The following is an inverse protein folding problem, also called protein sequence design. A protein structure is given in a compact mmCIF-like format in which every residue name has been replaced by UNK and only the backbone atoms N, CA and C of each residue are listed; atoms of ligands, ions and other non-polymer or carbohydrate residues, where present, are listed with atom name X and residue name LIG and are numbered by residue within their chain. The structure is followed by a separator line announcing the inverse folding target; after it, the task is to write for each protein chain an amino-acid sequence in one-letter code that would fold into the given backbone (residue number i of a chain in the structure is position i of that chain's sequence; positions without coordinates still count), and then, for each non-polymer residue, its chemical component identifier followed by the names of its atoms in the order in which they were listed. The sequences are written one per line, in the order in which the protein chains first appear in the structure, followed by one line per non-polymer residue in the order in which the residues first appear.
data_IF_119834842456
#
_entry.id   IF_119834842456
#
_cell.length_a   1.000
_cell.length_b   1.000
_cell.length_c   1.000
_cell.angle_alpha   90.00
_cell.angle_beta   90.00
_cell.angle_gamma   90.00
#
_symmetry.space_group_name_H-M   'P 1'
#
loop_
_entity.id
_entity.type
_entity.pdbx_description
1 polymer ?
#
# COMPACT_ATOMS: atom_id res chain seq x y z
N UNK A 1 12.24 -11.21 -14.82
CA UNK A 1 11.62 -10.55 -14.16
C UNK A 1 11.60 -9.88 -12.96
N UNK A 2 11.93 -8.86 -12.28
CA UNK A 2 12.18 -8.52 -10.52
C UNK A 2 10.61 -8.32 -10.37
N UNK A 3 10.47 -9.42 -8.67
CA UNK A 3 9.39 -8.79 -7.96
C UNK A 3 9.22 -8.49 -6.86
N UNK A 4 8.38 -7.24 -6.84
CA UNK A 4 8.64 -5.73 -5.46
C UNK A 4 7.71 -6.00 -4.78
N UNK A 5 7.50 -5.85 -3.70
CA UNK A 5 6.01 -5.44 -2.93
C UNK A 5 6.45 -4.57 -1.98
N UNK A 6 5.06 -3.15 -2.36
CA UNK A 6 6.11 -2.03 -1.49
C UNK A 6 4.83 -2.11 -0.28
N UNK A 7 5.33 -1.96 0.86
CA UNK A 7 4.37 -1.88 2.11
C UNK A 7 4.22 -0.20 2.61
N UNK A 8 2.92 0.22 2.44
CA UNK A 8 2.57 1.56 2.61
C UNK A 8 2.30 1.98 4.77
N UNK A 9 2.98 2.07 5.47
CA UNK A 9 2.55 1.85 6.46
C UNK A 9 2.03 3.82 7.78
N UNK A 10 2.34 4.17 6.98
CA UNK A 10 2.44 5.82 7.21
C UNK A 10 1.34 5.75 7.44
N UNK A 11 0.77 6.97 8.55
CA UNK A 11 -0.70 7.82 8.58
C UNK A 11 -0.83 9.10 8.23
N UNK A 12 -1.61 8.95 7.31
CA UNK A 12 -1.94 10.56 6.57
C UNK A 12 -2.55 11.67 7.52
N UNK A 13 -3.40 10.95 9.18
CA UNK A 13 -3.87 11.85 9.89
C UNK A 13 -2.92 12.92 10.65
N UNK A 14 -1.61 11.86 10.42
CA UNK A 14 -0.69 12.74 11.57
C UNK A 14 -0.26 14.29 10.93
N UNK A 15 -0.68 14.21 9.57
CA UNK A 15 -0.68 15.61 8.87
C UNK A 15 1.12 15.70 8.81
N UNK A 16 1.98 15.50 9.02
CA UNK A 16 3.30 15.33 8.63
C UNK A 16 4.11 15.49 7.88
N UNK A 17 5.14 16.40 7.47
CA UNK A 17 6.05 16.38 6.40
C UNK A 17 6.22 14.99 6.22
N UNK A 18 6.72 13.74 7.27
CA UNK A 18 7.38 12.42 7.37
C UNK A 18 6.26 11.69 7.02
N UNK A 19 5.23 11.51 7.39
CA UNK A 19 3.78 10.55 6.64
C UNK A 19 3.62 10.83 5.44
N UNK A 20 4.03 12.56 4.23
CA UNK A 20 3.83 12.78 3.34
C UNK A 20 5.24 12.09 2.82
N UNK A 21 6.00 11.97 2.67
CA UNK A 21 7.67 11.71 2.53
C UNK A 21 7.72 10.44 2.47
N UNK A 22 6.77 9.70 3.52
CA UNK A 22 7.11 8.22 2.81
C UNK A 22 6.16 7.54 1.73
N UNK A 23 4.99 8.11 1.90
CA UNK A 23 3.68 7.21 0.83
C UNK A 23 4.49 8.25 -0.12
N UNK A 24 4.86 9.24 -0.39
CA UNK A 24 5.58 9.71 -1.54
C UNK A 24 6.76 9.18 -2.10
N UNK A 25 7.61 9.09 -1.30
CA UNK A 25 8.66 7.78 -1.93
C UNK A 25 8.07 6.31 -2.14
N UNK A 26 7.39 6.04 -1.26
CA UNK A 26 7.03 4.37 -1.74
C UNK A 26 5.99 4.51 -3.16
N UNK A 27 5.34 5.47 -3.38
CA UNK A 27 4.79 5.64 -4.89
C UNK A 27 5.75 6.02 -6.18
N UNK A 28 6.88 6.50 -5.86
CA UNK A 28 7.71 7.05 -6.73
C UNK A 28 8.51 5.29 -7.02
N UNK A 29 8.96 4.74 -6.03
CA UNK A 29 9.74 3.59 -6.62
C UNK A 29 8.77 2.86 -7.19
N UNK A 30 7.13 2.68 -7.03
CA UNK A 30 6.74 1.97 -7.53
C UNK A 30 6.36 2.18 -8.98
N UNK A 31 6.60 3.57 -9.60
CA UNK A 31 6.72 4.30 -10.72
C UNK A 31 7.67 3.56 -11.41
N UNK A 32 8.98 3.41 -10.38
CA UNK A 32 9.93 3.48 -11.31
C UNK A 32 10.04 2.11 -11.72
N UNK A 33 9.75 1.25 -10.97
CA UNK A 33 9.35 -0.65 -10.76
C UNK A 33 8.45 -0.90 -12.26
N UNK A 34 7.42 -0.20 -12.35
CA UNK A 34 6.33 -0.68 -13.53
C UNK A 34 7.33 0.06 -15.10
N UNK A 35 7.78 1.33 -14.91
CA UNK A 35 8.28 2.08 -16.30
C UNK A 35 9.70 0.91 -16.57
N UNK A 36 10.38 -0.12 -15.81
CA UNK A 36 11.21 -0.95 -16.03
C UNK A 36 10.87 -2.05 -16.49
N UNK A 37 9.19 -1.98 -16.15
CA UNK A 37 8.41 -3.66 -16.24
C UNK A 37 9.14 -4.72 -15.20
N UNK A 38 9.16 -4.75 -14.09
CA UNK A 38 8.87 -5.10 -12.90
C UNK A 38 7.85 -5.14 -12.37
N UNK A 39 7.18 -6.53 -11.76
CA UNK A 39 6.12 -6.63 -11.16
C UNK A 39 6.10 -6.51 -9.96
N UNK A 40 5.37 -5.33 -9.80
CA UNK A 40 5.16 -4.13 -8.17
C UNK A 40 3.72 -4.94 -7.70
N UNK A 41 3.92 -5.31 -6.75
CA UNK A 41 2.58 -4.68 -5.36
C UNK A 41 2.64 -3.63 -4.89
N UNK A 42 1.59 -2.85 -4.59
CA UNK A 42 1.37 -1.61 -3.73
C UNK A 42 0.60 -2.76 -2.49
N UNK A 43 0.76 -2.50 -1.12
CA UNK A 43 -0.13 -2.94 -0.10
C UNK A 43 0.07 -2.12 0.85
N UNK A 44 -0.92 -1.21 0.99
CA UNK A 44 -1.28 -0.70 2.39
C UNK A 44 -1.62 -1.62 3.52
N UNK A 45 -0.94 -1.08 5.03
CA UNK A 45 -0.91 -1.56 5.41
C UNK A 45 -1.04 -0.65 7.37
N UNK A 46 -1.30 -1.09 8.12
CA UNK A 46 -1.36 0.18 9.51
C UNK A 46 -2.29 1.27 9.26
N UNK A 47 -1.33 2.44 9.35
CA UNK A 47 -2.73 3.10 9.14
C UNK A 47 -2.57 3.90 8.12
N UNK A 48 -1.79 3.39 7.09
CA UNK A 48 -1.18 3.82 5.61
C UNK A 48 -2.77 3.40 4.62
N UNK A 49 -3.32 2.17 5.32
CA UNK A 49 -4.86 1.79 4.67
C UNK A 49 -5.32 2.95 4.26
N UNK A 50 -4.97 4.78 5.46
CA UNK A 50 -6.20 6.09 4.53
C UNK A 50 -5.52 6.47 3.62
N UNK A 51 -4.25 5.90 3.02
CA UNK A 51 -3.75 6.80 1.99
C UNK A 51 -4.63 6.78 0.85
N UNK A 52 -5.21 5.43 0.42
CA UNK A 52 -6.43 5.64 -0.77
C UNK A 52 -7.37 6.88 -0.90
N UNK A 53 -8.15 7.08 0.05
CA UNK A 53 -8.70 8.27 -0.03
C UNK A 53 -8.05 9.55 0.35
N UNK A 54 -7.38 9.99 0.64
CA UNK A 54 -6.39 10.85 0.33
C UNK A 54 -5.93 11.24 -0.87
N UNK A 55 -5.01 10.62 -1.46
CA UNK A 55 -4.70 10.47 -2.79
C UNK A 55 -5.67 10.36 -4.15
N UNK A 56 -7.01 9.71 -3.38
CA UNK A 56 -7.69 9.96 -4.96
C UNK A 56 -8.27 11.90 -5.09
N UNK A 57 -8.06 12.25 -3.77
CA UNK A 57 -9.11 13.66 -4.08
C UNK A 57 -7.80 14.37 -5.25
N UNK A 58 -8.18 14.79 -6.14
CA UNK A 58 -7.97 15.59 -7.16
C UNK A 58 -6.76 16.64 -6.49
N UNK A 59 -7.15 17.24 -5.86
CA UNK A 59 -6.08 18.72 -5.28
C UNK A 59 -5.60 18.08 -4.23
N UNK A 60 -5.31 16.63 -4.83
CA UNK A 60 -3.47 16.26 -3.05
C UNK A 60 -2.56 16.09 -3.96
N UNK A 61 -1.35 16.84 -3.37
CA UNK A 61 -0.01 16.95 -4.08
C UNK A 61 0.61 15.50 -4.83
N UNK A 62 0.09 14.41 -4.00
CA UNK A 62 0.38 13.25 -4.78
C UNK A 62 -0.75 12.72 -5.91
N UNK A 63 -1.76 13.22 -6.09
CA UNK A 63 -2.95 12.37 -6.58
C UNK A 63 -2.12 12.08 -7.97
N UNK A 64 -1.47 12.72 -8.98
CA UNK A 64 -0.97 12.86 -9.91
C UNK A 64 -0.08 11.22 -10.09
N UNK A 65 0.99 10.93 -9.61
CA UNK A 65 1.54 10.07 -9.22
C UNK A 65 1.09 8.59 -9.30
N UNK A 66 0.02 9.12 -7.86
CA UNK A 66 -0.79 7.51 -7.34
C UNK A 66 -1.67 7.48 -7.82
N UNK A 67 -2.38 8.42 -9.16
CA UNK A 67 -3.03 7.85 -10.46
C UNK A 67 -2.15 7.01 -11.59
N UNK A 68 -0.81 6.83 -11.87
CA UNK A 68 0.14 6.50 -12.55
C UNK A 68 0.46 4.95 -12.19
N UNK A 69 0.29 5.18 -10.83
CA UNK A 69 0.29 3.64 -9.72
C UNK A 69 -0.45 2.82 -9.61
N UNK A 70 -1.90 3.11 -9.74
CA UNK A 70 -3.02 2.64 -9.08
C UNK A 70 -3.38 1.50 -9.33
N UNK A 71 -3.08 1.32 -10.71
CA UNK A 71 -3.19 -0.39 -10.85
C UNK A 71 -2.01 -1.38 -10.74
N UNK A 72 -1.24 -0.88 -9.80
CA UNK A 72 -0.47 -1.83 -8.93
C UNK A 72 -0.78 -1.88 -7.65
N UNK A 73 -1.83 -1.51 -7.27
CA UNK A 73 -2.34 -1.66 -5.56
C UNK A 73 -2.97 -3.27 -5.44
N UNK A 74 -2.12 -3.75 -4.83
CA UNK A 74 -3.08 -5.12 -4.33
C UNK A 74 -3.64 -5.34 -3.56
N UNK A 75 -3.72 -4.27 -3.13
CA UNK A 75 -5.03 -4.25 -1.78
C UNK A 75 -5.07 -3.74 -0.47
N UNK A 76 -5.80 -3.74 0.56
CA UNK A 76 -5.52 -3.03 1.75
C UNK A 76 -5.65 -4.32 2.98
N UNK A 77 -5.02 -3.94 3.54
CA UNK A 77 -5.00 -5.29 5.53
C UNK A 77 -6.25 -5.19 5.83
N UNK A 78 -7.14 -6.11 5.30
CA UNK A 78 -8.33 -6.49 6.27
C UNK A 78 -8.16 -5.73 7.70
N UNK A 79 -7.45 -6.71 8.39
CA UNK A 79 -6.81 -6.26 9.93
C UNK A 79 -7.18 -5.35 10.03
N UNK A 80 -6.05 -4.14 9.23
CA UNK A 80 -5.67 -2.92 9.38
C UNK A 80 -6.97 -2.27 9.41
N UNK A 81 -7.74 -2.31 8.54
CA UNK A 81 -9.30 -1.75 8.46
C UNK A 81 -9.92 -1.86 9.39
N UNK A 82 -10.37 -2.88 9.92
CA UNK A 82 -10.81 -3.68 10.87
C UNK A 82 -10.76 -2.29 12.17
N UNK A 83 -9.18 -2.17 12.39
CA UNK A 83 -8.91 -1.78 13.41
C UNK A 83 -8.90 -0.02 13.54
N UNK A 84 -8.47 0.15 11.94
CA UNK A 84 -7.80 1.92 12.14
C UNK A 84 -9.10 2.74 10.92
N UNK A 85 -9.65 1.84 10.60
CA UNK A 85 -10.98 2.38 9.69
C UNK A 85 -10.02 2.94 8.40
N UNK A 86 -11.10 3.09 7.18
CA UNK A 86 -11.03 4.24 6.09
C UNK A 86 -12.00 3.33 5.22
N UNK A 87 -12.30 4.44 3.79
CA UNK A 87 -12.73 3.74 2.74
C UNK A 87 -12.71 2.50 1.99
N UNK A 88 -13.24 1.63 2.04
CA UNK A 88 -12.52 0.88 1.06
C UNK A 88 -13.59 0.29 -0.22
N UNK A 89 -14.00 1.04 -0.67
CA UNK A 89 -14.82 0.87 -2.21
C UNK A 89 -13.26 0.84 -3.67
N UNK A 90 -13.89 0.28 -4.12
CA UNK A 90 -12.87 -0.60 -5.23
C UNK A 90 -11.38 -0.99 -4.76
N UNK A 91 -10.99 -1.64 -3.24
CA UNK A 91 -9.77 -2.04 -2.84
C UNK A 91 -10.40 -3.47 -2.44
N UNK A 92 -9.29 -4.52 -2.97
CA UNK A 92 -9.40 -5.85 -2.47
C UNK A 92 -8.83 -5.68 -0.51
N UNK A 93 -9.32 -6.88 0.29
CA UNK A 93 -8.83 -6.75 1.14
C UNK A 93 -8.58 -8.14 1.74
N UNK A 94 -7.15 -7.97 1.79
CA UNK A 94 -6.10 -8.82 2.02
C UNK A 94 -5.90 -9.61 3.62
N UNK A 95 -5.78 -10.60 3.12
CA UNK A 95 -5.87 -11.38 4.81
C UNK A 95 -5.95 -13.02 4.72
N UNK A 96 -4.86 -13.03 3.84
CA UNK A 96 -4.01 -14.65 3.41
C UNK A 96 -2.87 -14.85 4.76
N UNK A 97 -2.95 -14.10 5.90
CA UNK A 97 -2.52 -14.91 7.11
C UNK A 97 -3.16 -14.35 7.98
N UNK A 98 -3.82 -15.28 8.62
CA UNK A 98 -4.65 -15.53 9.64
C UNK A 98 -3.79 -14.94 11.13
N UNK A 99 -3.88 -13.87 11.62
CA UNK A 99 -3.35 -13.41 12.74
C UNK A 99 -4.31 -13.26 14.29
N UNK A 100 -4.08 -13.67 15.02
CA UNK A 100 -4.48 -14.27 16.02
C UNK A 100 -5.99 -12.81 16.65
N UNK A 101 -7.20 -12.75 16.82
CA UNK A 101 -8.23 -11.86 16.94
C UNK A 101 -8.19 -10.45 16.25
N UNK A 102 -7.69 -11.12 14.79
CA UNK A 102 -7.94 -10.18 13.15
C UNK A 102 -8.65 -11.01 12.67
N UNK A 103 -9.23 -10.28 11.62
CA UNK A 103 -9.95 -10.77 10.67
C UNK A 103 -8.75 -11.39 9.26
N UNK A 104 -7.57 -11.39 9.36
CA UNK A 104 -6.46 -11.82 8.81
C UNK A 104 -5.73 -10.43 8.46
N UNK A 105 -4.53 -10.72 8.03
CA UNK A 105 -3.65 -9.28 7.46
C UNK A 105 -2.61 -9.95 6.29
N UNK A 106 -2.16 -9.30 5.31
CA UNK A 106 -1.22 -9.69 4.36
C UNK A 106 -0.20 -10.36 4.72
N UNK A 107 0.05 -11.70 4.24
CA UNK A 107 1.12 -12.61 3.87
C UNK A 107 2.46 -12.20 3.28
N UNK A 108 3.41 -11.72 4.43
CA UNK A 108 5.14 -11.58 3.98
C UNK A 108 5.32 -12.91 3.51
N UNK A 109 5.24 -13.96 3.98
CA UNK A 109 5.56 -15.33 3.81
C UNK A 109 5.19 -15.63 2.27
N UNK A 110 4.08 -15.77 2.00
CA UNK A 110 3.57 -15.72 1.00
C UNK A 110 4.31 -15.01 -0.47
N UNK A 111 4.20 -13.56 0.08
CA UNK A 111 5.09 -12.77 -1.12
C UNK A 111 6.85 -13.01 -1.34
N UNK A 112 7.24 -13.32 0.03
CA UNK A 112 8.62 -14.26 -0.20
C UNK A 112 8.18 -15.48 -1.22
N UNK A 113 7.46 -16.60 -0.77
CA UNK A 113 7.43 -17.46 -1.58
C UNK A 113 7.48 -17.33 -2.85
N UNK A 114 6.20 -16.30 -3.38
CA UNK A 114 5.99 -15.85 -4.90
C UNK A 114 7.63 -14.92 -5.27
N UNK A 115 8.71 -14.78 -4.83
CA UNK A 115 9.77 -14.27 -5.26
C UNK A 115 9.86 -13.09 -4.91
N UNK A 116 9.03 -11.79 -4.47
CA UNK A 116 8.89 -10.42 -3.97
C UNK A 116 9.74 -10.17 -2.86
N UNK A 117 10.87 -9.13 -3.25
CA UNK A 117 11.42 -8.40 -2.50
C UNK A 117 10.62 -7.48 -1.96
N UNK A 118 10.82 -7.16 -0.40
CA UNK A 118 9.90 -6.41 0.15
C UNK A 118 10.38 -5.12 0.88
N UNK A 119 9.63 -4.23 0.59
CA UNK A 119 9.97 -2.92 0.44
C UNK A 119 9.04 -2.33 1.85
N UNK A 120 9.42 -1.37 2.69
CA UNK A 120 8.47 -0.81 3.86
C UNK A 120 8.90 0.29 3.72
N UNK A 121 7.73 1.28 3.60
CA UNK A 121 7.43 2.92 3.64
C UNK A 121 6.86 3.53 4.90
#
# INVERSE_FOLDING_TARGET
MKKTAIIILSDPKVGSEEALGRVFNALASAYEFKHEGEDVKIIFQGAGIRWPEQLEKPEHPVHALYNEVKDHVHGLSKGCVAVFGTEISGYELLNDNEVPGTPGLPSFVNLRKEGYEILIF
#
